data_IF_335499486450
#
_entry.id   IF_335499486450
#
_cell.length_a   1.000
_cell.length_b   1.000
_cell.length_c   1.000
_cell.angle_alpha   90.00
_cell.angle_beta   90.00
_cell.angle_gamma   90.00
#
_symmetry.space_group_name_H-M   'P 1'
#
loop_
_entity.id
_entity.type
_entity.pdbx_description
1 polymer ?
#
# COMPACT_ATOMS: atom_id res chain seq x y z
N UNK A 1 20.04 -25.96 1.92
CA UNK A 1 19.79 -23.95 2.13
C UNK A 1 20.24 -23.25 3.40
N UNK A 2 21.07 -22.83 3.00
CA UNK A 2 21.29 -22.02 5.03
C UNK A 2 20.09 -21.05 5.24
N UNK A 3 19.43 -21.26 6.10
CA UNK A 3 18.57 -20.71 6.45
C UNK A 3 18.75 -19.23 7.70
N UNK A 4 19.76 -18.99 7.88
CA UNK A 4 20.13 -18.37 8.63
C UNK A 4 19.82 -16.99 8.27
N UNK A 5 19.31 -15.49 9.29
CA UNK A 5 18.71 -14.54 8.92
C UNK A 5 19.55 -13.65 10.05
N UNK A 6 19.87 -12.48 8.95
CA UNK A 6 21.12 -11.12 9.39
C UNK A 6 20.36 -10.16 8.85
N UNK A 7 20.93 -9.20 9.46
CA UNK A 7 20.45 -8.06 9.59
C UNK A 7 21.55 -7.35 8.36
N UNK A 8 20.88 -6.58 7.09
CA UNK A 8 21.62 -5.73 6.25
C UNK A 8 21.23 -4.66 5.95
N UNK A 9 21.44 -3.59 5.72
CA UNK A 9 21.61 -2.55 5.46
C UNK A 9 21.93 -2.14 3.93
N UNK A 10 21.45 -0.85 3.07
CA UNK A 10 21.46 -0.86 2.05
C UNK A 10 21.96 0.74 2.10
N UNK A 11 22.82 1.13 0.99
CA UNK A 11 23.48 2.65 0.27
C UNK A 11 22.57 3.57 0.74
N UNK A 12 21.31 3.47 0.68
CA UNK A 12 20.09 4.31 1.08
C UNK A 12 19.75 4.25 2.86
N UNK A 13 20.26 3.77 3.78
CA UNK A 13 20.62 3.24 4.94
C UNK A 13 19.10 2.73 5.86
N UNK A 14 18.76 1.68 4.87
CA UNK A 14 17.27 0.93 4.91
C UNK A 14 17.99 -0.16 5.25
N UNK A 15 17.10 -0.12 6.74
CA UNK A 15 17.67 -1.59 7.27
C UNK A 15 16.54 -3.23 7.26
N UNK A 16 16.89 -4.13 6.96
CA UNK A 16 15.79 -5.11 6.59
C UNK A 16 16.39 -6.77 7.14
N UNK A 17 16.23 -7.49 7.78
CA UNK A 17 16.40 -8.91 8.20
C UNK A 17 15.99 -10.21 7.25
N UNK A 18 16.94 -10.80 6.44
CA UNK A 18 16.45 -12.01 5.78
C UNK A 18 17.25 -12.90 5.54
N UNK A 19 17.49 -13.73 4.57
CA UNK A 19 19.25 -14.93 4.57
C UNK A 19 19.38 -14.16 3.84
N UNK A 20 21.13 -14.94 3.86
CA UNK A 20 22.00 -14.83 2.48
C UNK A 20 21.53 -15.43 1.52
N UNK A 21 21.03 -16.48 1.34
CA UNK A 21 20.40 -16.93 0.53
C UNK A 21 19.18 -16.86 -0.27
N UNK A 22 19.01 -15.38 -0.13
CA UNK A 22 17.73 -14.82 -0.46
C UNK A 22 18.88 -13.39 -1.47
N UNK A 23 19.83 -13.03 -0.48
CA UNK A 23 20.66 -12.05 -1.08
C UNK A 23 21.72 -12.55 -2.32
N UNK A 24 22.14 -13.68 -2.13
CA UNK A 24 22.51 -14.17 -3.20
C UNK A 24 21.96 -14.70 -4.43
N UNK A 25 20.77 -14.86 -4.17
CA UNK A 25 19.78 -15.04 -5.57
C UNK A 25 19.44 -14.24 -5.70
N UNK A 26 19.90 -12.22 -5.97
CA UNK A 26 19.73 -10.90 -6.23
C UNK A 26 18.48 -10.26 -5.42
N UNK A 27 17.83 -11.31 -4.64
CA UNK A 27 17.01 -10.11 -3.86
C UNK A 27 17.43 -9.26 -3.14
N UNK A 28 17.20 -7.93 -3.70
CA UNK A 28 17.77 -6.62 -2.88
C UNK A 28 17.06 -5.94 -1.69
N UNK A 29 17.44 -4.80 -1.49
CA UNK A 29 16.65 -4.42 -0.42
C UNK A 29 15.38 -4.50 -0.76
N UNK A 30 13.96 -4.47 0.17
CA UNK A 30 12.53 -4.43 0.15
C UNK A 30 11.92 -3.31 -0.33
N UNK A 31 12.59 -2.36 0.35
CA UNK A 31 11.96 -0.92 0.30
C UNK A 31 12.20 0.12 -0.79
N UNK A 32 13.97 -0.22 -0.88
CA UNK A 32 14.33 0.30 -2.78
C UNK A 32 13.29 -0.54 -4.05
N UNK A 33 13.08 -2.04 -3.69
CA UNK A 33 12.30 -2.47 -4.85
C UNK A 33 10.61 -2.56 -4.20
N UNK A 34 10.02 -1.18 -3.90
CA UNK A 34 8.54 -1.02 -3.39
C UNK A 34 8.03 -2.58 -2.78
N UNK A 35 8.25 -3.51 -2.56
CA UNK A 35 8.08 -4.26 -1.27
C UNK A 35 7.35 -4.08 0.00
N UNK A 36 8.04 -3.44 0.58
CA UNK A 36 7.47 -2.86 2.02
C UNK A 36 7.19 -1.19 1.64
N UNK A 37 6.08 -0.39 2.13
CA UNK A 37 5.68 0.54 2.38
C UNK A 37 6.77 1.46 2.95
N UNK A 38 6.87 2.85 2.39
CA UNK A 38 7.94 3.96 3.18
C UNK A 38 7.03 5.01 2.82
N UNK A 39 7.30 6.04 3.58
CA UNK A 39 6.77 7.58 3.76
C UNK A 39 6.40 7.78 2.19
N UNK A 40 7.49 7.34 1.14
CA UNK A 40 7.51 8.12 -0.26
C UNK A 40 6.94 7.31 -1.10
N UNK A 41 6.40 6.45 -0.87
CA UNK A 41 5.69 5.10 -1.65
C UNK A 41 4.27 4.68 -1.10
N UNK A 42 3.87 5.27 0.14
CA UNK A 42 2.41 4.94 0.36
C UNK A 42 1.61 5.49 -0.09
N UNK A 43 0.32 4.80 -0.44
CA UNK A 43 -0.75 5.81 -0.77
C UNK A 43 -0.92 6.96 -0.64
N UNK A 44 -0.85 7.59 0.36
CA UNK A 44 -1.05 8.71 1.33
C UNK A 44 0.01 10.19 0.48
N UNK A 45 1.43 9.15 -0.16
CA UNK A 45 2.24 10.18 -0.66
C UNK A 45 1.97 10.25 -2.18
N UNK A 46 1.43 8.96 -2.74
CA UNK A 46 1.36 9.04 -3.75
C UNK A 46 0.19 8.72 -5.04
N UNK A 47 -0.98 9.33 -3.80
CA UNK A 47 -2.10 9.64 -4.39
C UNK A 47 -3.07 10.19 -3.09
N UNK A 48 -2.18 11.73 -3.34
CA UNK A 48 -2.94 12.51 -1.95
C UNK A 48 -4.66 12.30 -1.28
N UNK A 49 -4.96 12.83 -3.08
CA UNK A 49 -6.43 12.67 -2.99
C UNK A 49 -7.13 11.55 -3.00
N UNK A 50 -6.95 10.84 -3.40
CA UNK A 50 -7.89 9.60 -3.01
C UNK A 50 -7.50 9.08 -1.43
N UNK A 51 -6.69 9.48 -1.09
CA UNK A 51 -6.93 9.12 0.67
C UNK A 51 -7.36 9.96 1.50
N UNK A 52 -8.07 10.62 0.58
CA UNK A 52 -9.30 11.57 1.45
C UNK A 52 -10.59 10.73 1.37
N UNK A 53 -10.81 10.05 0.28
CA UNK A 53 -11.58 8.99 0.67
C UNK A 53 -11.64 7.89 1.82
N UNK A 54 -10.35 7.82 2.23
CA UNK A 54 -10.73 6.57 2.86
C UNK A 54 -11.30 6.36 4.05
N UNK A 55 -11.95 5.26 4.53
CA UNK A 55 -13.22 5.67 5.16
C UNK A 55 -12.56 5.86 7.12
N UNK A 56 -12.81 6.62 7.62
CA UNK A 56 -12.46 6.79 8.74
C UNK A 56 -12.41 6.08 10.09
N UNK A 57 -13.16 4.99 10.24
CA UNK A 57 -13.82 3.71 11.46
C UNK A 57 -13.30 2.43 10.87
N UNK A 58 -14.08 2.34 9.27
CA UNK A 58 -13.75 0.89 9.21
C UNK A 58 -13.05 0.09 8.38
N UNK A 59 -11.56 1.13 8.77
CA UNK A 59 -10.05 0.51 8.48
C UNK A 59 -9.62 0.00 9.09
N UNK A 60 -10.19 -0.30 10.59
CA UNK A 60 -9.42 -0.23 12.29
C UNK A 60 -8.20 0.85 12.08
N UNK A 61 -6.86 -0.32 12.23
CA UNK A 61 -5.90 0.96 12.52
C UNK A 61 -4.96 1.17 11.08
N UNK A 62 -6.07 0.53 10.42
CA UNK A 62 -5.12 0.50 8.20
C UNK A 62 -5.36 2.17 8.25
N UNK A 63 -3.97 3.00 7.71
CA UNK A 63 -3.66 4.20 7.39
C UNK A 63 -3.63 4.01 5.82
N UNK A 64 -4.01 5.10 5.11
CA UNK A 64 -3.38 5.06 4.04
C UNK A 64 -1.56 5.47 3.37
N UNK A 65 -1.22 5.82 4.92
CA UNK A 65 0.24 6.06 5.14
C UNK A 65 1.18 4.55 5.57
N UNK A 66 0.06 3.45 5.49
CA UNK A 66 0.58 2.12 5.75
C UNK A 66 0.50 1.02 4.77
N UNK A 67 0.08 1.71 3.88
CA UNK A 67 -0.11 0.67 2.36
C UNK A 67 0.03 1.26 1.14
N UNK A 68 0.36 0.19 0.09
CA UNK A 68 0.99 0.60 -1.33
C UNK A 68 -0.36 1.07 -2.00
N UNK A 69 -0.15 1.60 -3.15
CA UNK A 69 -0.91 1.86 -4.02
C UNK A 69 -1.58 0.88 -4.94
N UNK A 70 -0.50 -0.29 -5.16
CA UNK A 70 -0.70 -1.06 -6.03
C UNK A 70 -1.48 -2.52 -5.11
N UNK A 71 -1.86 -2.04 -3.90
CA UNK A 71 -2.17 -3.06 -2.95
C UNK A 71 -3.44 -4.26 -3.57
N UNK A 72 -3.92 -5.15 -3.41
CA UNK A 72 -4.86 -5.79 -3.56
C UNK A 72 -5.76 -5.85 -2.74
N UNK A 73 -5.17 -5.75 -1.42
CA UNK A 73 -6.12 -5.54 0.12
C UNK A 73 -7.43 -4.85 -0.18
N UNK A 74 -8.90 -5.42 -0.06
CA UNK A 74 -9.88 -4.43 -0.02
C UNK A 74 -10.48 -3.70 1.25
N UNK A 75 -10.28 -2.36 0.89
CA UNK A 75 -10.79 -1.50 2.47
C UNK A 75 -11.72 -0.93 2.22
N UNK A 76 -12.47 -0.34 3.30
CA UNK A 76 -14.01 0.28 3.34
C UNK A 76 -13.09 2.02 2.41
N UNK A 77 -14.06 2.62 1.73
CA UNK A 77 -13.58 3.83 1.13
C UNK A 77 -15.49 4.61 1.46
N UNK A 78 -15.29 6.38 1.70
CA UNK A 78 -16.11 6.98 1.60
C UNK A 78 -15.94 8.58 1.44
N UNK A 79 -16.39 8.65 -0.31
CA UNK A 79 -16.36 9.57 -1.26
C UNK A 79 -16.70 11.01 -0.20
N UNK A 80 -16.95 12.16 -0.58
CA UNK A 80 -17.03 13.72 -0.05
C UNK A 80 -18.81 13.56 0.10
N UNK A 81 -19.42 12.61 -0.53
CA UNK A 81 -20.86 12.75 -0.86
C UNK A 81 -21.78 11.87 -0.13
N UNK A 82 -20.67 11.21 0.68
CA UNK A 82 -20.80 10.01 1.78
C UNK A 82 -21.16 8.79 1.45
N UNK A 83 -20.87 8.51 0.06
CA UNK A 83 -21.29 7.23 -0.45
C UNK A 83 -20.12 6.21 -0.33
N UNK A 84 -20.18 4.99 0.36
CA UNK A 84 -19.47 3.63 1.14
C UNK A 84 -19.12 3.06 0.11
N UNK A 85 -18.17 1.99 -0.11
CA UNK A 85 -17.56 1.37 -1.02
C UNK A 85 -16.90 0.19 -0.13
N UNK A 86 -16.74 -0.97 -0.98
CA UNK A 86 -15.78 -1.77 -0.43
C UNK A 86 -14.87 -2.35 -1.58
N UNK A 87 -14.06 -1.93 -1.96
CA UNK A 87 -13.07 -1.85 -2.93
C UNK A 87 -11.68 -2.15 -2.99
N UNK A 88 -10.44 -2.81 -4.00
CA UNK A 88 -8.88 -3.08 -3.27
C UNK A 88 -8.26 -1.83 -3.68
N UNK A 89 -7.53 -1.50 -2.90
CA UNK A 89 -6.57 -0.26 -3.16
C UNK A 89 -6.48 0.27 -4.53
N UNK A 90 -5.78 -0.98 -5.27
CA UNK A 90 -4.88 -1.06 -6.76
C UNK A 90 -6.42 -0.13 -7.83
N UNK A 91 -7.27 -1.46 -7.37
CA UNK A 91 -8.69 -0.95 -8.51
C UNK A 91 -9.04 0.49 -8.36
N UNK A 92 -9.14 1.16 -7.01
CA UNK A 92 -9.36 2.68 -6.45
C UNK A 92 -8.62 3.38 -6.98
N UNK A 93 -7.26 3.55 -7.02
CA UNK A 93 -6.62 4.06 -7.42
C UNK A 93 -5.78 4.15 -8.97
N UNK A 94 -6.56 3.22 -9.64
CA UNK A 94 -6.78 3.44 -10.98
C UNK A 94 -7.80 3.67 -11.59
N UNK A 95 -8.41 4.50 -10.54
CA UNK A 95 -9.74 5.67 -11.02
C UNK A 95 -11.24 5.06 -10.98
N UNK A 96 -11.30 3.60 -10.35
CA UNK A 96 -12.69 2.80 -9.89
C UNK A 96 -13.03 3.34 -8.85
N UNK A 97 -13.25 4.86 -8.85
CA UNK A 97 -14.01 5.43 -7.53
C UNK A 97 -15.35 4.74 -7.29
N UNK A 98 -16.31 5.80 -6.87
CA UNK A 98 -17.16 5.67 -5.70
C UNK A 98 -18.48 5.52 -7.04
N UNK A 99 -19.13 4.41 -6.84
CA UNK A 99 -20.03 3.59 -7.86
C UNK A 99 -21.06 4.87 -8.16
N UNK A 100 -21.33 5.09 -7.22
CA UNK A 100 -22.74 6.37 -7.48
C UNK A 100 -22.11 7.23 -7.91
N UNK A 101 -21.07 8.02 -7.59
CA UNK A 101 -20.55 9.28 -8.22
C UNK A 101 -20.22 9.25 -9.94
N UNK A 102 -20.31 7.53 -10.04
CA UNK A 102 -19.98 7.01 -11.54
C UNK A 102 -21.44 7.29 -12.21
N UNK A 103 -22.42 6.88 -11.88
CA UNK A 103 -23.49 6.61 -12.45
C UNK A 103 -23.67 5.08 -12.53
N UNK A 104 -22.99 4.37 -12.12
CA UNK A 104 -22.81 2.96 -12.05
C UNK A 104 -23.68 2.32 -11.53
N UNK A 105 -24.22 2.31 -10.03
CA UNK A 105 -24.95 2.14 -9.06
C UNK A 105 -25.72 3.73 -8.86
N UNK A 106 -27.72 2.97 -8.55
CA UNK A 106 -28.29 3.97 -8.82
C UNK A 106 -29.32 3.76 -7.44
#
# INVERSE_FOLDING_TARGET
>A
MCRYKVWWQCEKGHEWETSVSHISRGQGCPYCSNRRVTSENCLASRNPQLSLEWHASENGKSTPKMVMPGSRKKVWWQCKKGHEWRASIDNTNRGRGCLYCSGKVN
#
